data_IF_580356152089
#
_entry.id   IF_580356152089
#
_cell.length_a   1.000
_cell.length_b   1.000
_cell.length_c   1.000
_cell.angle_alpha   90.00
_cell.angle_beta   90.00
_cell.angle_gamma   90.00
#
_symmetry.space_group_name_H-M   'P 1'
#
loop_
_entity.id
_entity.type
_entity.pdbx_description
1 polymer ?
#
# COMPACT_ATOMS: atom_id res chain seq x y z
N UNK A 1 -7.66 -19.81 -1.86
CA UNK A 1 -7.57 -18.20 -0.91
C UNK A 1 -7.26 -17.31 -2.38
N UNK A 2 -8.21 -16.30 -2.01
CA UNK A 2 -7.45 -14.66 -3.58
C UNK A 2 -6.58 -14.19 -2.61
N UNK A 3 -6.30 -13.04 -3.15
CA UNK A 3 -4.99 -12.27 -2.37
C UNK A 3 -5.52 -10.79 -3.54
N UNK A 4 -5.40 -9.49 -2.49
CA UNK A 4 -6.29 -8.73 -3.44
C UNK A 4 -4.73 -7.49 -2.73
N UNK A 5 -4.33 -6.48 -3.25
CA UNK A 5 -3.57 -5.68 -3.24
C UNK A 5 -4.22 -4.43 -3.57
N UNK A 6 -4.71 -4.00 -2.45
CA UNK A 6 -5.60 -2.34 -2.05
C UNK A 6 -4.18 -0.99 -1.93
N UNK A 7 -3.74 -0.24 -2.71
CA UNK A 7 -3.77 1.40 -2.52
C UNK A 7 -4.14 2.06 -2.04
N UNK A 8 -3.70 2.74 -0.91
CA UNK A 8 -4.50 3.27 0.08
C UNK A 8 -3.32 4.84 0.17
N UNK A 9 -3.81 6.33 -0.45
CA UNK A 9 -3.11 6.84 -0.06
C UNK A 9 -3.36 7.76 0.81
N UNK A 10 -2.15 8.43 2.07
CA UNK A 10 -2.87 9.08 2.83
C UNK A 10 -3.06 10.74 2.60
N UNK A 11 -4.09 10.94 2.89
CA UNK A 11 -4.47 12.48 2.94
C UNK A 11 -3.88 13.86 3.06
N UNK A 12 -3.16 13.57 3.99
CA UNK A 12 -2.20 14.19 4.42
C UNK A 12 -0.47 13.67 5.59
N UNK A 13 -0.48 14.40 6.34
CA UNK A 13 1.40 13.97 6.62
C UNK A 13 0.69 13.64 8.37
N UNK A 14 -0.38 13.62 8.62
CA UNK A 14 -1.05 13.40 9.73
C UNK A 14 -0.57 11.47 10.27
N UNK A 15 -1.13 10.82 8.74
CA UNK A 15 -1.43 9.36 8.50
C UNK A 15 -2.42 9.04 8.50
N UNK A 16 -3.45 9.92 9.21
CA UNK A 16 -5.00 9.28 10.03
C UNK A 16 -6.22 8.71 9.23
N UNK A 17 -5.53 9.28 7.84
CA UNK A 17 -7.14 9.30 7.21
C UNK A 17 -6.42 8.77 5.50
N UNK A 18 -6.86 7.98 4.66
CA UNK A 18 -6.35 7.32 3.52
C UNK A 18 -7.32 7.39 2.79
N UNK A 19 -7.18 7.92 1.90
CA UNK A 19 -7.81 7.53 0.14
C UNK A 19 -7.80 6.15 -0.89
N UNK A 20 -8.47 5.45 -1.38
CA UNK A 20 -7.89 4.43 -2.18
C UNK A 20 -7.74 4.50 -3.65
N UNK A 21 -6.85 5.30 -3.81
CA UNK A 21 -6.36 5.29 -5.13
C UNK A 21 -6.24 4.19 -6.22
N UNK A 22 -6.69 3.27 -6.40
CA UNK A 22 -6.94 2.20 -7.61
C UNK A 22 -7.59 1.23 -7.24
N UNK A 23 -8.67 0.40 -8.21
CA UNK A 23 -9.68 -0.71 -7.89
C UNK A 23 -8.34 -1.68 -7.35
N UNK A 24 -9.28 -3.02 -6.01
CA UNK A 24 -8.52 -4.09 -5.77
C UNK A 24 -7.79 -4.66 -6.96
N UNK A 25 -6.45 -5.16 -6.89
CA UNK A 25 -5.65 -5.77 -7.84
C UNK A 25 -6.14 -7.44 -7.45
N UNK A 26 -6.47 -8.08 -8.16
CA UNK A 26 -6.22 -9.29 -8.08
C UNK A 26 -4.40 -9.52 -8.11
N UNK A 27 -3.80 -9.95 -6.72
CA UNK A 27 -2.63 -10.85 -6.99
C UNK A 27 -2.04 -12.29 -6.79
N UNK A 28 -1.62 -12.94 -7.67
CA UNK A 28 -1.18 -14.69 -7.61
C UNK A 28 -0.51 -15.00 -6.04
N UNK A 29 0.23 -14.03 -5.84
CA UNK A 29 0.55 -14.48 -4.29
C UNK A 29 1.24 -12.78 -3.71
N UNK A 30 1.35 -13.34 -2.31
CA UNK A 30 1.52 -12.10 -1.25
C UNK A 30 2.73 -10.95 -1.75
N UNK A 31 1.83 -9.65 -1.67
CA UNK A 31 2.91 -9.06 -2.28
C UNK A 31 4.11 -8.09 -1.22
N UNK A 32 5.19 -7.74 -2.14
CA UNK A 32 6.26 -7.67 -0.93
C UNK A 32 6.62 -5.58 -1.52
N UNK A 33 5.96 -5.28 -0.54
CA UNK A 33 6.72 -3.68 -0.51
C UNK A 33 7.68 -3.19 0.81
N UNK A 34 8.52 -2.79 0.10
CA UNK A 34 9.07 -2.42 1.22
C UNK A 34 8.97 -0.62 1.69
N UNK A 35 9.54 -0.17 2.73
CA UNK A 35 9.33 1.17 3.41
C UNK A 35 10.10 1.51 2.15
N UNK A 36 9.97 3.34 2.28
CA UNK A 36 10.52 3.71 1.11
C UNK A 36 10.38 3.45 -0.66
N UNK A 37 9.94 2.16 -0.83
CA UNK A 37 9.96 2.06 -1.97
C UNK A 37 9.02 3.07 -3.27
N UNK A 38 9.49 3.47 -4.34
CA UNK A 38 9.00 3.94 -5.20
C UNK A 38 7.56 3.00 -5.85
N UNK A 39 6.79 3.62 -6.43
CA UNK A 39 5.73 2.90 -7.03
C UNK A 39 4.63 3.78 -7.91
N UNK A 40 4.44 3.16 -9.43
CA UNK A 40 3.40 4.18 -9.72
C UNK A 40 2.20 3.21 -10.50
N UNK A 41 1.16 3.88 -9.69
CA UNK A 41 -0.47 3.80 -9.78
C UNK A 41 -1.34 4.58 -10.83
N UNK A 42 -1.76 4.07 -11.82
CA UNK A 42 -2.67 4.27 -12.72
C UNK A 42 -3.55 2.78 -13.60
N UNK A 43 -4.43 3.51 -14.91
CA UNK A 43 -5.09 2.49 -14.96
C UNK A 43 -4.25 2.06 -16.58
N UNK A 44 -4.39 0.24 -16.64
CA UNK A 44 -3.99 -0.12 -17.83
C UNK A 44 -4.22 0.59 -18.74
N UNK A 45 -5.39 1.21 -19.14
CA UNK A 45 -5.28 1.78 -20.67
C UNK A 45 -4.14 2.70 -20.76
N UNK A 46 -3.37 3.70 -19.75
CA UNK A 46 -2.88 4.17 -19.99
C UNK A 46 -1.55 4.26 -20.06
N UNK A 47 -0.34 4.98 -20.10
CA UNK A 47 0.63 4.91 -20.21
C UNK A 47 1.48 4.82 -18.89
N UNK A 48 2.07 3.67 -18.52
CA UNK A 48 2.59 3.89 -17.54
C UNK A 48 3.75 4.88 -16.89
N UNK A 49 4.78 5.19 -18.15
CA UNK A 49 5.33 6.26 -18.28
C UNK A 49 4.29 7.67 -17.29
N UNK A 50 3.10 7.44 -17.65
CA UNK A 50 2.65 8.86 -17.34
C UNK A 50 1.93 8.81 -16.03
N UNK A 51 1.79 7.56 -15.34
CA UNK A 51 1.24 6.86 -14.15
C UNK A 51 1.96 8.31 -12.87
N UNK A 52 0.66 8.51 -12.11
CA UNK A 52 1.34 9.37 -11.01
C UNK A 52 2.59 8.67 -9.75
N UNK A 53 3.19 9.28 -9.58
CA UNK A 53 4.29 8.77 -8.48
C UNK A 53 4.15 8.66 -6.98
N UNK A 54 4.21 7.24 -6.41
CA UNK A 54 4.17 7.21 -4.92
C UNK A 54 5.54 6.68 -4.45
N UNK A 55 4.93 6.42 -3.09
CA UNK A 55 6.43 5.95 -1.97
C UNK A 55 5.55 5.38 -0.84
N UNK A 56 5.88 4.16 -0.79
CA UNK A 56 5.17 3.48 0.05
C UNK A 56 5.56 3.82 1.54
N UNK A 57 4.84 4.69 2.36
CA UNK A 57 4.98 5.43 3.50
C UNK A 57 4.46 4.82 5.01
N UNK A 58 4.19 3.21 4.90
CA UNK A 58 3.98 2.90 6.05
C UNK A 58 4.07 0.90 5.89
N UNK A 59 4.05 0.17 6.78
CA UNK A 59 4.32 -1.37 6.23
C UNK A 59 3.13 -1.77 6.74
N UNK A 60 3.24 -2.69 5.49
CA UNK A 60 2.22 -3.56 4.58
C UNK A 60 1.64 -4.30 5.70
N UNK A 61 0.00 -3.79 5.54
CA UNK A 61 -0.62 -4.48 6.46
C UNK A 61 -1.86 -5.72 5.81
N UNK A 62 -2.13 -7.19 6.01
CA UNK A 62 -2.78 -7.83 5.69
C UNK A 62 -4.14 -7.77 6.66
N UNK A 63 -5.31 -7.92 6.16
CA UNK A 63 -6.76 -8.32 6.42
C UNK A 63 -7.30 -8.70 5.85
N UNK A 64 -8.15 -9.46 6.49
CA UNK A 64 -9.42 -10.59 6.12
C UNK A 64 -10.73 -10.11 6.04
N UNK A 65 -11.15 -9.94 4.47
CA UNK A 65 -12.35 -9.20 4.43
C UNK A 65 -13.02 -10.22 3.22
N UNK A 66 -14.50 -10.31 2.93
CA UNK A 66 -15.11 -11.01 1.91
C UNK A 66 -14.94 -10.79 0.95
N UNK A 67 -14.39 -12.53 -0.09
CA UNK A 67 -14.07 -12.27 -1.48
C UNK A 67 -15.66 -11.78 -2.40
N UNK A 68 -15.41 -10.20 -2.87
CA UNK A 68 -16.54 -10.12 -3.61
C UNK A 68 -17.02 -10.68 -4.68
N UNK A 69 -16.19 -11.98 -5.21
CA UNK A 69 -16.29 -13.22 -6.68
C UNK A 69 -16.71 -14.38 -6.07
N UNK A 70 -16.73 -14.66 -4.56
CA UNK A 70 -17.34 -15.70 -3.69
C UNK A 70 -17.71 -15.71 -2.60
N UNK A 71 -19.40 -15.52 -2.76
CA UNK A 71 -19.87 -15.00 -1.36
C UNK A 71 -19.75 -16.20 -0.22
N UNK A 72 -19.29 -16.44 0.61
CA UNK A 72 -19.32 -16.83 1.66
C UNK A 72 -17.76 -17.97 1.94
N UNK A 73 -16.78 -16.83 1.07
CA UNK A 73 -14.99 -17.07 1.15
C UNK A 73 -14.58 -16.09 1.94
N UNK A 74 -13.56 -15.95 2.64
CA UNK A 74 -12.63 -14.47 2.82
C UNK A 74 -11.54 -14.89 2.18
N UNK A 75 -11.10 -13.51 1.65
CA UNK A 75 -10.21 -12.75 0.62
C UNK A 75 -9.10 -12.36 1.69
N UNK A 76 -7.74 -12.25 1.62
CA UNK A 76 -6.52 -11.92 2.10
C UNK A 76 -6.17 -10.62 1.42
N UNK A 77 -6.67 -9.08 2.02
CA UNK A 77 -6.42 -8.00 1.05
C UNK A 77 -4.99 -6.96 1.63
N UNK A 78 -4.11 -7.29 0.73
CA UNK A 78 -2.73 -6.18 1.12
C UNK A 78 -3.08 -4.84 0.95
N UNK A 79 -3.19 -3.90 2.16
CA UNK A 79 -3.19 -2.73 2.41
C UNK A 79 -1.42 -2.50 2.01
N UNK A 80 -1.57 -1.25 1.08
CA UNK A 80 -0.17 -0.50 0.87
C UNK A 80 -0.29 0.58 0.94
N UNK A 81 0.24 1.52 2.12
CA UNK A 81 0.00 2.86 2.56
C UNK A 81 1.01 3.77 1.94
N UNK A 82 0.57 4.39 1.32
CA UNK A 82 1.27 5.94 0.16
C UNK A 82 1.16 7.15 0.28
N UNK A 83 2.29 7.64 0.54
CA UNK A 83 2.68 9.30 0.37
C UNK A 83 2.68 9.48 -1.05
N UNK A 84 1.82 10.80 -1.64
CA UNK A 84 2.45 11.46 -2.85
C UNK A 84 4.25 11.84 -2.60
N UNK A 85 4.55 11.42 -4.24
CA UNK A 85 5.91 11.15 -4.31
C UNK A 85 6.27 12.85 -3.65
N UNK A 86 5.63 14.02 -3.94
CA UNK A 86 5.98 15.53 -3.89
C UNK A 86 6.00 15.76 -1.99
N UNK A 87 5.65 14.71 -1.54
CA UNK A 87 5.26 15.10 0.04
C UNK A 87 6.03 14.35 0.86
N UNK A 88 6.91 13.00 0.24
CA UNK A 88 7.47 12.52 0.58
C UNK A 88 8.51 12.24 2.08
N UNK A 89 9.36 14.07 1.31
CA UNK A 89 10.61 13.78 1.95
C UNK A 89 9.95 14.69 3.73
N UNK A 90 8.75 14.92 3.81
CA UNK A 90 7.92 15.74 4.80
C UNK A 90 7.51 14.87 6.11
N UNK A 91 7.16 13.84 5.96
CA UNK A 91 6.83 12.35 6.37
C UNK A 91 7.64 12.20 7.40
N UNK A 92 7.66 12.11 8.41
CA UNK A 92 8.37 11.58 9.57
C UNK A 92 8.37 10.27 9.68
N UNK A 93 9.34 9.13 9.69
CA UNK A 93 9.50 7.81 9.87
C UNK A 93 8.26 7.58 10.90
N UNK A 94 7.27 6.28 10.46
CA UNK A 94 6.38 5.43 11.50
C UNK A 94 7.06 5.05 12.55
N UNK A 95 6.16 5.10 13.56
CA UNK A 95 6.87 4.46 14.96
C UNK A 95 7.28 2.17 14.29
N UNK A 96 6.57 2.10 13.94
CA UNK A 96 6.72 0.76 13.43
C UNK A 96 7.49 0.65 12.81
N UNK A 97 8.21 1.57 11.94
CA UNK A 97 9.47 1.23 11.37
C UNK A 97 10.88 1.66 11.92
N UNK A 98 10.65 2.47 13.20
CA UNK A 98 11.29 2.90 13.70
C UNK A 98 11.93 1.20 14.76
N UNK A 99 10.38 0.65 15.23
CA UNK A 99 10.57 -0.74 16.01
C UNK A 99 10.73 -1.54 15.20
N UNK A 100 11.23 -1.68 13.89
CA UNK A 100 11.62 -2.80 12.70
C UNK A 100 13.12 -2.74 12.53
N UNK A 101 13.31 -1.32 12.27
CA UNK A 101 14.79 -0.99 12.05
C UNK A 101 15.57 -1.47 13.89
N UNK A 102 14.87 -1.24 15.06
CA UNK A 102 15.68 -1.57 15.77
C UNK A 102 16.04 -3.34 16.22
N UNK A 103 15.30 -4.00 16.00
CA UNK A 103 15.07 -5.09 15.84
C UNK A 103 15.96 -5.79 14.99
N UNK A 104 16.18 -5.66 13.93
CA UNK A 104 17.49 -6.25 12.93
C UNK A 104 18.19 -5.74 12.76
N UNK A 105 18.90 -4.98 13.92
CA UNK A 105 20.16 -4.65 14.97
C UNK A 105 20.73 -5.46 15.47
N UNK A 106 19.91 -6.31 16.45
CA UNK A 106 20.56 -7.11 17.29
C UNK A 106 21.11 -8.88 16.42
#
# INVERSE_FOLDING_TARGET
MKYYLRFLCYDDLSRRTTTQIHPDIVVPEPPRFGYGQGVRVGDDADDPFSWPQYVVANITHAKQEDDPANSGTNALVFQVFLARYEEWTQFSLPEMVLEAMRNEGE
#
